data_IF_837509930317
#
_entry.id   IF_837509930317
#
_cell.length_a   1.000
_cell.length_b   1.000
_cell.length_c   1.000
_cell.angle_alpha   90.00
_cell.angle_beta   90.00
_cell.angle_gamma   90.00
#
_symmetry.space_group_name_H-M   'P 1'
#
loop_
_entity.id
_entity.type
_entity.pdbx_description
1 polymer ?
#
# COMPACT_ATOMS: atom_id res chain seq x y z
N UNK A 1 1.68 -17.29 1.57
CA UNK A 1 1.12 -15.76 1.87
C UNK A 1 0.49 -15.33 3.01
N UNK A 2 0.82 -14.01 3.05
CA UNK A 2 1.12 -13.60 4.43
C UNK A 2 0.02 -13.93 5.52
N UNK A 3 0.18 -14.20 6.99
CA UNK A 3 -1.08 -14.77 7.24
C UNK A 3 -2.42 -14.01 7.71
N UNK A 4 -1.81 -12.53 7.41
CA UNK A 4 -2.95 -11.92 7.49
C UNK A 4 -3.63 -12.01 6.10
N UNK A 5 -3.53 -12.07 4.94
CA UNK A 5 -3.86 -12.75 3.75
C UNK A 5 -4.96 -13.97 3.82
N UNK A 6 -4.38 -14.82 4.46
CA UNK A 6 -5.46 -15.87 5.32
C UNK A 6 -6.51 -15.52 6.03
N UNK A 7 -6.54 -14.63 7.12
CA UNK A 7 -7.45 -14.34 7.89
C UNK A 7 -8.39 -13.53 7.21
N UNK A 8 -8.19 -12.30 6.23
CA UNK A 8 -9.17 -11.62 5.02
C UNK A 8 -9.92 -12.61 4.72
N UNK A 9 -8.94 -13.25 4.03
CA UNK A 9 -9.74 -14.69 3.24
C UNK A 9 -10.90 -15.36 3.66
N UNK A 10 -10.49 -15.91 4.68
CA UNK A 10 -11.27 -16.49 5.51
C UNK A 10 -12.55 -15.81 6.37
N UNK A 11 -12.39 -14.49 6.38
CA UNK A 11 -13.24 -13.52 7.12
C UNK A 11 -14.08 -13.05 6.00
N UNK A 12 -13.70 -12.88 4.66
CA UNK A 12 -14.47 -12.71 3.36
C UNK A 12 -15.31 -14.05 2.82
N UNK A 13 -14.98 -15.10 3.21
CA UNK A 13 -15.63 -16.17 2.92
C UNK A 13 -16.73 -16.71 4.12
N UNK A 14 -16.62 -16.46 5.65
CA UNK A 14 -17.43 -16.60 6.38
C UNK A 14 -18.63 -15.31 6.42
N UNK A 15 -18.27 -14.18 6.09
CA UNK A 15 -19.29 -12.92 5.76
C UNK A 15 -19.91 -13.34 4.39
N UNK A 16 -19.38 -13.87 3.43
CA UNK A 16 -20.07 -13.89 2.23
C UNK A 16 -21.43 -15.52 2.80
N UNK A 17 -20.62 -16.47 3.36
CA UNK A 17 -21.18 -17.56 4.44
C UNK A 17 -22.90 -16.95 5.14
N UNK A 18 -22.55 -16.22 5.66
CA UNK A 18 -23.69 -15.81 7.03
C UNK A 18 -25.02 -14.80 5.76
N UNK A 19 -24.05 -14.22 4.61
CA UNK A 19 -25.22 -13.06 3.88
C UNK A 19 -25.87 -14.08 3.19
N UNK A 20 -25.37 -15.23 2.38
CA UNK A 20 -26.38 -16.22 1.83
C UNK A 20 -27.02 -17.45 2.83
N UNK A 21 -26.52 -17.40 3.83
CA UNK A 21 -27.56 -18.11 4.79
C UNK A 21 -28.69 -16.99 5.21
N UNK A 22 -28.66 -15.81 5.32
CA UNK A 22 -29.74 -15.09 5.71
C UNK A 22 -30.67 -14.62 5.02
N UNK A 23 -29.99 -14.58 3.48
CA UNK A 23 -31.45 -14.48 2.48
C UNK A 23 -31.97 -15.55 2.24
N UNK A 24 -31.25 -16.88 2.60
CA UNK A 24 -31.91 -18.05 2.80
C UNK A 24 -33.29 -18.53 3.59
N UNK A 25 -33.27 -17.72 4.56
CA UNK A 25 -33.91 -17.69 5.73
C UNK A 25 -35.45 -16.30 5.62
N UNK A 26 -34.98 -15.72 4.76
CA UNK A 26 -35.89 -14.89 4.32
C UNK A 26 -37.53 -15.33 3.42
N UNK A 27 -38.48 -14.76 3.90
CA UNK A 27 -39.56 -15.38 2.95
C UNK A 27 -39.85 -14.68 1.76
N UNK A 28 -40.18 -16.07 1.16
CA UNK A 28 -40.53 -15.99 -0.59
C UNK A 28 -40.36 -14.84 -1.32
N UNK A 29 -41.28 -14.11 -0.65
CA UNK A 29 -41.58 -12.19 -1.37
C UNK A 29 -40.54 -11.56 -1.44
N UNK A 30 -39.35 -11.42 -0.58
CA UNK A 30 -38.23 -10.89 -0.61
C UNK A 30 -36.33 -11.76 -1.17
N UNK A 31 -36.91 -13.08 -0.35
CA UNK A 31 -35.72 -13.84 -1.25
C UNK A 31 -35.02 -14.02 -1.97
N UNK A 32 -35.83 -13.77 -3.42
CA UNK A 32 -35.10 -13.79 -4.76
C UNK A 32 -33.96 -12.49 -4.78
N UNK A 33 -34.60 -11.18 -4.02
CA UNK A 33 -34.29 -9.64 -4.06
C UNK A 33 -33.18 -9.83 -2.89
N UNK A 34 -32.92 -10.45 -2.28
CA UNK A 34 -31.95 -10.66 -1.20
C UNK A 34 -30.88 -11.54 -1.83
N UNK A 35 -30.95 -12.66 -2.37
CA UNK A 35 -29.70 -13.84 -3.00
C UNK A 35 -29.53 -12.83 -3.90
N UNK A 36 -30.42 -12.08 -4.92
CA UNK A 36 -29.57 -11.34 -6.14
C UNK A 36 -28.49 -10.26 -5.59
N UNK A 37 -28.91 -9.29 -4.85
CA UNK A 37 -28.25 -8.92 -3.81
C UNK A 37 -26.61 -9.42 -3.44
N UNK A 38 -27.04 -10.10 -2.69
CA UNK A 38 -25.94 -11.46 -1.91
C UNK A 38 -24.78 -11.83 -2.82
N UNK A 39 -25.25 -12.13 -4.09
CA UNK A 39 -24.47 -12.29 -5.13
C UNK A 39 -23.64 -11.05 -5.61
N UNK A 40 -24.50 -9.89 -6.19
CA UNK A 40 -24.13 -8.64 -6.68
C UNK A 40 -22.62 -8.42 -5.44
N UNK A 41 -22.95 -8.31 -4.17
CA UNK A 41 -21.98 -8.29 -3.28
C UNK A 41 -20.52 -9.42 -3.37
N UNK A 42 -20.85 -10.17 -3.20
CA UNK A 42 -19.72 -11.37 -3.52
C UNK A 42 -19.48 -10.82 -5.03
N UNK A 43 -19.52 -10.60 -5.96
CA UNK A 43 -18.90 -10.22 -7.35
C UNK A 43 -18.49 -8.96 -7.01
N UNK A 44 -18.78 -7.80 -5.98
CA UNK A 44 -18.19 -6.40 -5.80
C UNK A 44 -16.96 -6.66 -4.94
N UNK A 45 -16.89 -7.96 -3.82
CA UNK A 45 -16.08 -8.20 -2.83
C UNK A 45 -14.56 -8.96 -3.83
N UNK A 46 -15.21 -9.76 -4.95
CA UNK A 46 -13.93 -10.46 -5.70
C UNK A 46 -13.43 -9.36 -6.42
N UNK A 47 -13.87 -8.40 -7.38
CA UNK A 47 -13.42 -7.41 -8.07
C UNK A 47 -12.65 -7.07 -6.72
N UNK A 48 -12.54 -6.79 -5.77
CA UNK A 48 -12.20 -5.38 -4.70
C UNK A 48 -10.63 -6.32 -4.75
N UNK A 49 -10.84 -7.93 -4.48
CA UNK A 49 -9.70 -8.26 -4.28
C UNK A 49 -8.46 -8.41 -5.53
N UNK A 50 -9.46 -8.58 -6.70
CA UNK A 50 -8.69 -8.46 -8.37
C UNK A 50 -7.97 -7.35 -8.36
N UNK A 51 -8.52 -6.08 -8.37
CA UNK A 51 -8.22 -4.90 -8.29
C UNK A 51 -7.37 -4.21 -7.50
N UNK A 52 -7.39 -4.59 -6.10
CA UNK A 52 -6.78 -3.78 -4.94
C UNK A 52 -4.94 -3.77 -5.24
N UNK A 53 -4.08 -4.84 -5.63
CA UNK A 53 -3.13 -5.28 -6.63
C UNK A 53 -2.59 -4.13 -7.39
N UNK A 54 -3.35 -4.08 -8.49
CA UNK A 54 -2.98 -3.30 -9.85
C UNK A 54 -3.26 -1.77 -9.36
N UNK A 55 -4.14 -1.50 -8.54
CA UNK A 55 -4.36 0.01 -7.99
C UNK A 55 -3.24 0.31 -7.23
N UNK A 56 -2.93 -0.45 -6.03
CA UNK A 56 -1.41 -0.40 -5.11
C UNK A 56 -0.08 0.10 -6.56
N UNK A 57 0.00 -0.75 -7.66
CA UNK A 57 1.29 -0.17 -7.90
C UNK A 57 0.98 0.55 -8.55
N UNK A 58 0.06 0.92 -9.78
CA UNK A 58 -0.43 2.36 -9.77
C UNK A 58 -0.36 3.11 -9.23
N UNK A 59 -0.86 3.54 -8.04
CA UNK A 59 -0.21 5.19 -6.86
C UNK A 59 1.23 4.75 -6.58
N UNK A 60 2.28 4.02 -6.18
CA UNK A 60 3.08 3.58 -6.34
C UNK A 60 4.08 3.98 -7.08
N UNK A 61 3.63 3.63 -8.78
CA UNK A 61 4.32 4.34 -9.69
C UNK A 61 4.03 5.95 -10.08
N UNK A 62 2.83 6.57 -9.51
CA UNK A 62 2.93 7.94 -9.60
C UNK A 62 3.11 8.56 -8.26
N UNK A 63 3.43 7.82 -7.23
CA UNK A 63 4.08 8.83 -6.33
C UNK A 63 5.72 9.01 -6.51
N UNK A 64 5.96 7.81 -6.65
CA UNK A 64 7.87 7.38 -7.17
C UNK A 64 8.12 8.56 -8.07
N UNK A 65 6.84 8.99 -9.18
CA UNK A 65 7.51 9.91 -10.38
C UNK A 65 7.77 11.30 -9.16
N UNK A 66 6.45 11.50 -8.38
CA UNK A 66 6.23 12.53 -7.76
C UNK A 66 7.56 12.75 -6.53
N UNK A 67 7.92 11.82 -5.81
CA UNK A 67 9.40 11.66 -5.16
C UNK A 67 10.14 12.22 -5.76
N UNK A 68 10.49 11.36 -7.23
CA UNK A 68 11.74 11.52 -8.09
C UNK A 68 11.75 13.53 -8.53
N UNK A 69 10.68 13.76 -8.58
CA UNK A 69 10.77 15.59 -9.26
C UNK A 69 11.45 16.22 -7.20
N UNK A 70 10.44 16.13 -6.78
CA UNK A 70 11.27 16.87 -5.47
C UNK A 70 12.46 16.24 -5.10
N UNK A 71 12.91 14.59 -5.64
CA UNK A 71 14.26 14.89 -4.86
C UNK A 71 15.10 15.59 -5.99
N UNK A 72 14.62 15.69 -7.88
CA UNK A 72 15.80 16.48 -8.69
C UNK A 72 15.59 18.38 -8.13
N UNK A 73 14.41 19.22 -7.72
CA UNK A 73 14.47 20.05 -6.96
C UNK A 73 15.33 20.33 -5.83
N UNK A 74 15.39 19.43 -4.97
CA UNK A 74 16.08 19.72 -3.66
C UNK A 74 17.40 19.51 -3.59
N UNK A 75 17.73 18.41 -4.05
CA UNK A 75 19.23 18.09 -4.34
C UNK A 75 19.99 17.80 -5.96
N UNK A 76 19.96 19.07 -6.85
CA UNK A 76 20.53 19.30 -7.82
C UNK A 76 22.05 18.05 -8.14
N UNK A 77 21.93 17.63 -8.84
CA UNK A 77 23.36 17.11 -9.30
C UNK A 77 23.34 15.20 -8.58
N UNK A 78 22.34 15.54 -7.67
CA UNK A 78 22.29 13.86 -7.05
C UNK A 78 21.59 13.01 -7.89
N UNK A 79 22.05 11.98 -7.64
CA UNK A 79 21.37 10.43 -8.14
C UNK A 79 21.23 9.52 -6.70
N UNK A 80 20.12 9.07 -7.16
CA UNK A 80 19.54 7.99 -6.43
C UNK A 80 18.81 7.13 -6.39
N UNK A 81 18.46 5.73 -5.38
CA UNK A 81 17.67 4.52 -6.18
C UNK A 81 16.32 4.50 -4.97
N UNK A 82 15.48 4.61 -5.87
CA UNK A 82 14.15 4.30 -5.34
C UNK A 82 13.55 3.29 -4.97
N UNK A 83 13.48 2.38 -3.84
CA UNK A 83 13.33 0.99 -3.60
C UNK A 83 11.70 1.29 -2.80
N UNK A 84 11.00 0.26 -2.92
CA UNK A 84 9.27 -0.30 -1.91
C UNK A 84 10.04 -1.19 -1.33
N UNK A 85 9.59 -1.29 0.35
CA UNK A 85 9.57 -2.42 1.05
C UNK A 85 8.15 -3.07 0.46
N UNK A 86 8.74 -4.40 0.06
CA UNK A 86 7.48 -5.37 -0.57
C UNK A 86 6.83 -6.63 0.89
N UNK A 87 5.66 -6.34 1.09
CA UNK A 87 4.93 -6.89 2.25
C UNK A 87 3.85 -6.29 2.74
N UNK A 88 3.37 -7.12 3.03
CA UNK A 88 1.45 -6.41 3.89
C UNK A 88 1.79 -5.89 4.91
N UNK A 89 3.00 -6.41 5.64
CA UNK A 89 3.59 -5.50 7.22
C UNK A 89 3.76 -3.96 6.70
N UNK A 90 4.28 -3.75 5.56
CA UNK A 90 4.90 -2.34 5.11
C UNK A 90 3.46 -2.00 4.40
N UNK A 91 3.46 -0.46 5.01
CA UNK A 91 2.83 0.87 3.63
C UNK A 91 3.48 0.80 2.50
N UNK A 92 2.60 0.44 1.22
CA UNK A 92 3.27 0.83 0.16
C UNK A 92 3.67 1.74 -0.33
N UNK A 93 3.00 2.80 0.50
CA UNK A 93 3.21 4.62 0.08
C UNK A 93 4.17 4.66 0.38
N UNK A 94 5.08 4.05 1.47
CA UNK A 94 6.97 4.49 1.80
C UNK A 94 7.85 4.19 1.15
N UNK A 95 8.32 4.93 0.34
CA UNK A 95 9.24 4.85 -0.48
C UNK A 95 11.11 4.96 0.08
N UNK A 96 11.89 4.28 -0.04
CA UNK A 96 13.03 4.01 0.37
C UNK A 96 14.20 5.15 -0.52
N UNK A 97 15.09 6.04 -0.32
CA UNK A 97 15.34 6.50 -1.26
C UNK A 97 17.07 6.61 -0.59
N UNK A 98 17.91 5.78 -1.05
CA UNK A 98 19.33 5.47 -1.07
C UNK A 98 20.09 6.65 -1.96
N UNK A 99 21.00 7.77 -1.35
CA UNK A 99 21.35 8.48 -2.53
C UNK A 99 22.93 7.65 -3.07
N UNK A 100 23.46 7.78 -3.82
CA UNK A 100 24.55 7.12 -4.49
C UNK A 100 25.67 7.38 -3.70
N UNK A 101 25.86 9.12 -3.48
CA UNK A 101 27.08 10.02 -2.77
C UNK A 101 27.17 9.42 -1.45
N UNK A 102 26.38 8.57 -0.47
CA UNK A 102 25.97 8.20 0.60
C UNK A 102 25.37 6.70 0.80
N UNK A 103 26.38 6.09 0.76
CA UNK A 103 25.96 4.57 0.53
C UNK A 103 25.83 4.45 2.03
N UNK A 104 24.65 2.91 2.15
CA UNK A 104 24.36 2.80 3.41
C UNK A 104 23.34 3.33 4.07
N UNK A 105 22.61 4.58 4.09
CA UNK A 105 21.98 5.47 4.31
C UNK A 105 20.95 4.91 3.17
N UNK A 106 19.18 4.67 3.96
CA UNK A 106 18.40 4.62 3.79
C UNK A 106 17.47 5.99 4.09
N UNK A 107 16.14 6.82 3.00
CA UNK A 107 16.06 7.63 3.69
C UNK A 107 14.38 6.88 3.49
N UNK A 108 13.53 6.87 4.14
CA UNK A 108 12.03 6.97 4.11
C UNK A 108 11.13 7.54 3.92
N UNK A 109 10.57 7.94 2.41
CA UNK A 109 9.67 9.30 2.42
C UNK A 109 8.37 9.09 2.18
N UNK A 110 7.12 9.35 2.62
CA UNK A 110 5.97 9.85 2.89
C UNK A 110 5.30 10.50 1.79
N UNK A 111 4.72 9.98 0.75
CA UNK A 111 4.45 11.17 -0.60
C UNK A 111 2.94 11.15 -0.23
N UNK A 112 2.21 11.97 0.51
CA UNK A 112 0.79 12.32 0.48
C UNK A 112 0.14 12.50 -0.84
N UNK A 113 1.13 13.65 -1.47
CA UNK A 113 0.67 14.28 -2.43
C UNK A 113 1.53 15.04 -3.44
N UNK A 114 1.88 15.84 -4.93
CA UNK A 114 3.06 16.52 -4.99
C UNK A 114 3.44 17.65 -4.22
N UNK A 115 2.48 18.01 -3.54
CA UNK A 115 2.91 19.61 -2.35
C UNK A 115 3.32 18.59 -0.98
N UNK A 116 3.31 17.94 -0.68
CA UNK A 116 3.12 17.08 0.64
C UNK A 116 3.90 15.82 0.29
N UNK A 117 5.14 16.32 0.24
CA UNK A 117 6.57 15.27 0.64
C UNK A 117 7.04 15.74 1.52
N UNK A 118 7.48 14.23 2.20
CA UNK A 118 8.19 14.77 3.71
C UNK A 118 8.99 13.05 3.81
N UNK A 119 10.28 13.74 4.44
CA UNK A 119 11.31 12.80 4.97
C UNK A 119 10.49 11.73 6.38
N UNK A 120 10.31 10.27 6.37
CA UNK A 120 9.47 10.32 7.83
C UNK A 120 10.02 9.21 8.62
N UNK A 121 10.94 8.44 7.82
CA UNK A 121 12.23 7.91 8.59
C UNK A 121 13.78 7.66 8.05
N UNK A 122 14.55 7.53 8.67
CA UNK A 122 15.84 7.04 8.43
C UNK A 122 16.38 5.94 9.05
N UNK A 123 17.25 5.43 8.26
CA UNK A 123 17.99 4.20 8.79
C UNK A 123 19.63 4.44 8.49
N UNK A 124 20.14 4.17 8.72
CA UNK A 124 21.61 4.98 9.12
C UNK A 124 22.39 3.32 8.82
N UNK A 125 23.61 3.43 8.61
CA UNK A 125 24.63 2.24 8.38
C UNK A 125 25.13 2.22 9.90
N UNK A 126 25.51 0.36 9.83
CA UNK A 126 25.36 -0.15 11.03
C UNK A 126 26.79 1.21 11.97
N UNK A 127 26.82 0.99 13.07
CA UNK A 127 27.40 1.91 14.41
C UNK A 127 27.60 3.21 13.89
N UNK A 128 26.50 3.63 12.92
CA UNK A 128 26.50 5.41 12.23
C UNK A 128 25.53 6.04 13.51
N UNK A 129 25.34 7.09 13.99
CA UNK A 129 24.31 8.06 14.77
C UNK A 129 22.82 8.19 13.50
N UNK A 130 21.81 8.63 13.42
CA UNK A 130 20.98 9.08 12.84
C UNK A 130 21.16 10.95 11.90
N UNK A 131 21.73 10.84 12.78
CA UNK A 131 22.13 12.87 12.82
C UNK A 131 23.44 13.00 11.88
N UNK A 132 24.03 11.87 11.82
CA UNK A 132 25.08 12.36 10.95
C UNK A 132 25.15 11.91 9.08
N UNK A 133 23.65 11.48 8.82
CA UNK A 133 23.30 11.60 7.14
C UNK A 133 23.74 12.72 7.06
N UNK A 134 23.67 13.43 5.21
CA UNK A 134 23.81 14.27 4.66
C UNK A 134 22.24 14.86 4.29
N UNK A 135 21.34 13.44 4.07
CA UNK A 135 20.31 14.24 3.42
C UNK A 135 19.01 14.20 4.87
N UNK A 136 19.48 13.93 5.49
CA UNK A 136 18.50 14.12 6.88
C UNK A 136 17.79 15.74 6.90
N UNK A 137 16.16 15.13 7.05
CA UNK A 137 15.24 16.42 7.15
C UNK A 137 14.86 16.69 8.48
#
# INVERSE_FOLDING_TARGET
MHPITIFEIAASIGFVMIMFVIALLLPKKVRKLSLCMSCSLTVLLLLLFVIRPYWIDYQVSNKTKQLNLYLEERYPNQEWEISRQVGRQYNPYHLNVNFINEKGWTYTYSVVNEKNIFQSSWMPPEGKFPDAGKHYE
#
